data_IF_780807072033
#
_entry.id   IF_780807072033
#
_cell.length_a   1.000
_cell.length_b   1.000
_cell.length_c   1.000
_cell.angle_alpha   90.00
_cell.angle_beta   90.00
_cell.angle_gamma   90.00
#
_symmetry.space_group_name_H-M   'P 1'
#
loop_
_entity.id
_entity.type
_entity.pdbx_description
1 polymer ?
#
# COMPACT_ATOMS: atom_id res chain seq x y z
N UNK A 1 13.68 -24.15 -28.29
CA UNK A 1 13.22 -22.91 -28.07
C UNK A 1 12.21 -22.36 -26.97
N UNK A 2 13.06 -22.39 -26.11
CA UNK A 2 12.65 -21.35 -24.64
C UNK A 2 12.61 -19.89 -25.08
N UNK A 3 11.06 -19.58 -25.56
CA UNK A 3 10.82 -18.27 -25.12
C UNK A 3 10.93 -17.75 -23.82
N UNK A 4 12.41 -16.56 -24.01
CA UNK A 4 12.76 -15.90 -22.71
C UNK A 4 11.97 -14.88 -22.44
N UNK A 5 10.59 -15.38 -22.06
CA UNK A 5 9.41 -14.37 -21.24
C UNK A 5 10.20 -13.20 -20.35
N UNK A 6 10.35 -12.33 -21.59
CA UNK A 6 10.92 -10.88 -21.68
C UNK A 6 10.82 -10.07 -20.03
N UNK A 7 9.70 -11.19 -19.47
CA UNK A 7 8.79 -9.82 -18.22
C UNK A 7 8.57 -10.77 -16.99
N UNK A 8 9.67 -11.78 -17.14
CA UNK A 8 9.25 -12.53 -15.47
C UNK A 8 9.78 -11.99 -14.45
N UNK A 9 10.36 -10.87 -14.41
CA UNK A 9 10.37 -9.40 -13.67
C UNK A 9 9.62 -8.86 -13.09
N UNK A 10 8.71 -8.47 -14.45
CA UNK A 10 7.67 -7.75 -14.47
C UNK A 10 6.58 -7.90 -12.94
N UNK A 11 5.58 -9.26 -12.84
CA UNK A 11 4.53 -9.27 -11.89
C UNK A 11 5.50 -9.09 -10.77
N UNK A 12 6.80 -9.42 -10.43
CA UNK A 12 7.40 -9.13 -9.04
C UNK A 12 7.29 -7.40 -8.74
N UNK A 13 7.37 -6.66 -9.76
CA UNK A 13 7.89 -5.08 -9.82
C UNK A 13 6.16 -4.66 -9.68
N UNK A 14 5.09 -4.93 -10.00
CA UNK A 14 3.96 -4.61 -10.41
C UNK A 14 3.21 -4.89 -8.92
N UNK A 15 3.80 -5.57 -8.00
CA UNK A 15 2.84 -6.00 -6.32
C UNK A 15 4.03 -4.77 -5.83
N UNK A 16 5.25 -4.93 -5.82
CA UNK A 16 6.13 -4.46 -4.99
C UNK A 16 5.24 -2.79 -5.15
N UNK A 17 5.33 -2.03 -6.23
CA UNK A 17 4.65 -1.16 -6.81
C UNK A 17 3.53 -0.73 -6.41
N UNK A 18 2.59 -1.70 -6.23
CA UNK A 18 1.19 -1.25 -5.51
C UNK A 18 1.02 -1.67 -4.16
N UNK A 19 1.63 -2.04 -3.93
CA UNK A 19 1.87 -2.52 -2.03
C UNK A 19 2.65 -0.99 -1.59
N UNK A 20 3.96 -0.92 -2.32
CA UNK A 20 4.75 0.48 -1.80
C UNK A 20 3.97 1.88 -2.08
N UNK A 21 3.43 1.79 -2.81
CA UNK A 21 1.87 3.21 -3.37
C UNK A 21 0.99 2.89 -1.98
N UNK A 22 0.34 1.85 -1.66
CA UNK A 22 -0.67 1.81 -0.87
C UNK A 22 0.11 2.20 1.12
N UNK A 23 1.35 1.94 1.15
CA UNK A 23 1.77 2.84 1.70
C UNK A 23 2.54 3.98 2.24
N UNK A 24 3.10 4.23 1.01
CA UNK A 24 3.47 6.13 0.76
C UNK A 24 2.04 6.71 0.65
N UNK A 25 1.28 6.51 0.30
CA UNK A 25 -0.04 7.54 -0.20
C UNK A 25 -0.25 7.68 0.96
N UNK A 26 -1.03 6.92 2.26
CA UNK A 26 -1.20 6.99 3.36
C UNK A 26 -0.86 7.76 4.38
N UNK A 27 0.88 7.42 4.47
CA UNK A 27 1.51 8.38 5.23
C UNK A 27 2.00 9.39 4.67
N UNK A 28 1.88 10.19 3.22
CA UNK A 28 2.29 11.61 3.20
C UNK A 28 0.33 12.19 2.80
N UNK A 29 -0.42 11.36 3.02
CA UNK A 29 -1.71 12.16 3.30
C UNK A 29 -1.32 12.14 5.14
N UNK A 30 -1.58 11.35 5.94
CA UNK A 30 -0.95 12.15 7.55
C UNK A 30 -0.32 12.65 8.02
N UNK A 31 0.86 12.96 7.24
CA UNK A 31 1.97 13.87 7.28
C UNK A 31 1.27 15.76 6.82
N UNK A 32 0.61 15.60 5.38
CA UNK A 32 0.08 16.58 4.99
C UNK A 32 -0.73 17.45 6.01
N UNK A 33 -2.37 16.37 6.06
CA UNK A 33 -3.02 16.93 6.37
C UNK A 33 -2.86 16.88 8.70
N UNK A 34 -2.53 15.95 8.64
CA UNK A 34 -2.12 16.27 10.00
C UNK A 34 -1.25 17.62 10.65
N UNK A 35 -0.28 17.81 9.87
CA UNK A 35 0.97 19.12 9.98
C UNK A 35 -0.02 20.40 9.87
N UNK A 36 -1.25 20.72 8.88
CA UNK A 36 -1.61 21.47 9.09
C UNK A 36 -2.79 21.67 9.67
N UNK A 37 -3.71 20.43 10.12
CA UNK A 37 -4.26 20.69 11.52
C UNK A 37 -3.67 21.14 12.25
N UNK A 38 -2.77 20.45 12.48
CA UNK A 38 -1.98 20.94 14.12
C UNK A 38 -1.49 22.72 13.84
N UNK A 39 -1.03 23.04 13.01
CA UNK A 39 -0.48 24.16 13.06
C UNK A 39 -2.04 25.13 13.25
N UNK A 40 -3.38 24.68 12.56
CA UNK A 40 -4.27 25.19 12.40
C UNK A 40 -5.06 25.58 13.81
N UNK A 41 -5.03 24.24 14.72
CA UNK A 41 -5.64 24.30 15.85
C UNK A 41 -4.64 24.80 17.13
N UNK A 42 -3.41 25.13 17.07
CA UNK A 42 -2.17 25.13 18.01
C UNK A 42 -1.94 24.17 18.78
N UNK A 43 -2.56 22.88 18.65
CA UNK A 43 -2.31 21.43 19.54
C UNK A 43 -1.01 21.18 18.98
N UNK A 44 -0.39 20.46 20.29
CA UNK A 44 0.41 19.80 20.42
C UNK A 44 0.21 18.55 19.28
N UNK A 45 1.42 18.10 18.71
CA UNK A 45 1.57 16.85 17.74
C UNK A 45 0.35 15.37 17.84
N UNK A 46 -0.94 15.85 18.24
CA UNK A 46 -2.13 14.85 18.73
C UNK A 46 -2.69 14.40 17.78
N UNK A 47 -3.18 15.22 16.50
CA UNK A 47 -3.77 15.32 15.42
C UNK A 47 -3.20 14.54 14.88
N UNK A 48 -1.78 14.76 14.43
CA UNK A 48 -0.37 14.02 13.73
C UNK A 48 -0.62 12.66 14.36
N UNK A 49 -0.68 12.47 15.08
CA UNK A 49 -0.59 11.22 15.87
C UNK A 49 -1.50 10.12 15.16
N UNK A 50 -2.68 10.66 15.97
CA UNK A 50 -3.68 10.01 15.60
C UNK A 50 -3.98 9.91 14.13
N UNK A 51 -3.86 10.85 13.34
CA UNK A 51 -4.14 10.59 11.57
C UNK A 51 -3.05 9.51 11.51
N UNK A 52 -1.60 9.84 12.18
CA UNK A 52 -0.69 8.81 11.59
C UNK A 52 -1.19 7.15 11.82
N UNK A 53 -1.87 6.86 12.85
CA UNK A 53 -2.41 5.96 13.66
C UNK A 53 -3.36 5.48 12.33
N UNK A 54 -4.14 6.02 12.46
CA UNK A 54 -5.26 5.83 11.06
C UNK A 54 -4.83 5.53 9.68
N UNK A 55 -4.28 6.08 9.44
CA UNK A 55 -3.09 6.01 8.08
C UNK A 55 -2.11 4.63 7.83
N UNK A 56 -2.05 4.10 9.29
CA UNK A 56 -1.29 3.10 9.51
C UNK A 56 -2.58 1.75 9.38
N UNK A 57 -3.44 1.71 9.79
CA UNK A 57 -4.08 0.88 9.76
C UNK A 57 -4.95 0.82 8.47
N UNK A 58 -5.58 1.96 7.97
CA UNK A 58 -5.27 2.14 6.27
C UNK A 58 -4.41 1.21 5.51
N UNK A 59 -3.14 1.14 5.90
CA UNK A 59 -2.26 0.50 5.45
C UNK A 59 -2.18 -1.21 5.49
N UNK A 60 -2.58 -1.16 6.63
CA UNK A 60 -2.70 -2.61 7.25
C UNK A 60 -3.59 -3.30 6.50
N UNK A 61 -4.80 -2.35 6.15
CA UNK A 61 -5.71 -3.06 5.35
C UNK A 61 -5.35 -3.49 3.90
N UNK A 62 -5.11 -2.32 3.33
CA UNK A 62 -4.60 -2.51 1.80
C UNK A 62 -3.76 -3.48 1.72
N UNK A 63 -2.68 -3.37 3.02
CA UNK A 63 -1.52 -4.63 2.38
C UNK A 63 -2.38 -6.25 2.43
N UNK A 64 -3.30 -5.97 2.97
CA UNK A 64 -3.48 -7.33 3.38
C UNK A 64 -4.99 -7.76 1.97
N UNK A 65 -5.79 -6.85 1.67
CA UNK A 65 -6.23 -6.72 0.10
C UNK A 65 -5.87 -7.23 -0.79
N UNK A 66 -4.62 -6.55 -0.78
CA UNK A 66 -3.64 -7.07 -1.92
C UNK A 66 -2.75 -8.11 -2.23
N UNK A 67 -2.46 -9.11 -1.06
CA UNK A 67 -2.02 -9.69 -0.79
C UNK A 67 -2.79 -10.96 -1.08
N UNK A 68 -3.88 -10.61 -0.43
CA UNK A 68 -5.47 -11.71 -0.84
C UNK A 68 -5.33 -11.85 -2.16
N UNK A 69 -5.94 -10.54 -3.01
CA UNK A 69 -5.54 -11.00 -4.20
C UNK A 69 -5.16 -11.43 -4.92
N UNK A 70 -3.98 -11.33 -4.86
CA UNK A 70 -2.53 -11.76 -5.37
C UNK A 70 -2.49 -13.31 -4.98
N UNK A 71 -2.83 -13.99 -4.20
CA UNK A 71 -2.55 -15.61 -3.68
C UNK A 71 -4.02 -16.24 -4.23
N UNK A 72 -4.87 -15.24 -4.36
CA UNK A 72 -6.43 -15.60 -5.52
C UNK A 72 -5.89 -15.79 -6.84
N UNK A 73 -5.53 -14.74 -7.44
CA UNK A 73 -4.89 -14.76 -8.84
C UNK A 73 -3.51 -16.00 -9.02
N UNK A 74 -3.06 -16.36 -8.25
CA UNK A 74 -1.89 -17.23 -9.17
C UNK A 74 -2.64 -18.77 -8.78
N UNK A 75 -3.53 -19.01 -7.71
CA UNK A 75 -4.42 -20.00 -7.64
C UNK A 75 -5.18 -20.33 -8.91
N UNK A 76 -6.10 -19.35 -9.07
CA UNK A 76 -6.77 -19.42 -10.22
C UNK A 76 -6.15 -19.56 -11.98
N UNK A 77 -4.76 -19.25 -12.09
CA UNK A 77 -4.04 -19.22 -12.83
C UNK A 77 -3.17 -21.01 -12.96
N UNK A 78 -3.19 -21.26 -11.40
CA UNK A 78 -2.96 -22.81 -11.30
C UNK A 78 -3.99 -23.61 -11.91
N UNK A 79 -5.04 -23.25 -10.99
CA UNK A 79 -6.16 -24.72 -11.92
C UNK A 79 -6.70 -23.95 -13.02
N UNK A 80 -6.61 -23.48 -13.91
CA UNK A 80 -6.63 -22.94 -15.09
C UNK A 80 -5.76 -24.21 -16.34
N UNK A 81 -4.66 -24.55 -15.47
CA UNK A 81 -3.69 -25.70 -16.12
C UNK A 81 -4.00 -26.65 -16.51
#
# INVERSE_FOLDING_TARGET
>A
MIEKNQNWWKPGVEIFSQVSGWIVAPIVLALVVGKFLDTRYGTKPVIFLSLAGIGFLITCFGIVRIVRKYIKDIKDLADKK
#
